data_IF_736848135555
#
_entry.id   IF_736848135555
#
_cell.length_a   1.000
_cell.length_b   1.000
_cell.length_c   1.000
_cell.angle_alpha   90.00
_cell.angle_beta   90.00
_cell.angle_gamma   90.00
#
_symmetry.space_group_name_H-M   'P 1'
#
loop_
_entity.id
_entity.type
_entity.pdbx_description
1 polymer ?
#
# COMPACT_ATOMS: atom_id res chain seq x y z
N UNK A 1 -22.43 -29.78 -5.49
CA UNK A 1 -21.84 -29.17 -5.30
C UNK A 1 -21.64 -29.00 -5.22
N UNK A 2 -21.19 -28.77 -5.03
CA UNK A 2 -21.10 -28.53 -5.34
C UNK A 2 -19.91 -27.72 -4.79
N UNK A 3 -20.04 -27.34 -4.75
CA UNK A 3 -19.53 -26.61 -4.09
C UNK A 3 -19.73 -26.00 -4.03
N UNK A 4 -19.65 -25.81 -3.00
CA UNK A 4 -19.19 -25.25 -2.61
C UNK A 4 -18.81 -24.69 -3.06
N UNK A 5 -18.07 -25.03 -2.79
CA UNK A 5 -17.97 -24.50 -1.76
C UNK A 5 -17.42 -23.89 -2.01
N UNK A 6 -17.42 -23.98 -2.38
CA UNK A 6 -17.31 -23.23 -2.44
C UNK A 6 -16.67 -22.15 -1.45
N UNK A 7 -16.69 -21.90 -1.71
CA UNK A 7 -17.37 -21.71 -1.15
C UNK A 7 -16.37 -20.77 -0.45
N UNK A 8 -16.36 -21.43 0.13
CA UNK A 8 -16.81 -20.66 0.33
C UNK A 8 -16.40 -19.96 1.19
N UNK A 9 -16.19 -19.90 0.72
CA UNK A 9 -15.71 -18.67 1.11
C UNK A 9 -15.74 -18.80 1.69
N UNK A 10 -15.98 -18.58 1.95
CA UNK A 10 -15.73 -17.91 2.86
C UNK A 10 -15.28 -16.98 2.91
N UNK A 11 -14.97 -16.61 3.98
CA UNK A 11 -14.40 -15.18 4.11
C UNK A 11 -13.15 -14.79 2.96
N UNK A 12 -13.74 -13.48 2.80
CA UNK A 12 -12.82 -12.87 2.15
C UNK A 12 -11.54 -13.13 2.31
N UNK A 13 -10.46 -13.62 1.16
CA UNK A 13 -9.21 -14.04 1.33
C UNK A 13 -8.31 -12.95 0.59
N UNK A 14 -8.00 -12.25 1.51
CA UNK A 14 -6.88 -11.38 1.23
C UNK A 14 -5.31 -11.54 0.71
N UNK A 15 -5.10 -11.22 -0.29
CA UNK A 15 -3.59 -11.76 -1.34
C UNK A 15 -2.55 -11.40 -0.20
N UNK A 16 -1.47 -12.33 -0.33
CA UNK A 16 -0.66 -12.31 0.31
C UNK A 16 0.60 -11.08 0.12
N UNK A 17 0.54 -10.62 1.05
CA UNK A 17 1.71 -9.06 0.81
C UNK A 17 2.69 -9.02 -0.23
N UNK A 18 3.42 -10.11 -0.60
CA UNK A 18 3.83 -10.22 -1.99
C UNK A 18 3.65 -10.64 -2.99
N UNK A 19 2.01 -10.97 -3.29
CA UNK A 19 1.46 -11.01 -4.82
C UNK A 19 1.17 -9.91 -4.61
N UNK A 20 -0.01 -9.16 -3.34
CA UNK A 20 -0.23 -7.33 -4.06
C UNK A 20 0.49 -6.81 -4.25
N UNK A 21 2.05 -6.85 -3.82
CA UNK A 21 3.01 -5.94 -4.29
C UNK A 21 3.26 -5.76 -5.63
N UNK A 22 3.40 -6.75 -5.77
CA UNK A 22 3.80 -7.66 -7.42
C UNK A 22 2.89 -7.02 -8.12
N UNK A 23 1.47 -7.01 -7.87
CA UNK A 23 0.56 -7.00 -8.83
C UNK A 23 0.79 -4.76 -9.21
N UNK A 24 0.37 -4.69 -7.57
CA UNK A 24 0.76 -3.37 -7.48
C UNK A 24 1.82 -2.63 -8.18
N UNK A 25 3.03 -2.97 -8.28
CA UNK A 25 3.94 -2.47 -9.19
C UNK A 25 3.92 -2.67 -10.35
N UNK A 26 3.21 -4.05 -11.28
CA UNK A 26 2.97 -3.83 -12.63
C UNK A 26 1.89 -2.87 -12.79
N UNK A 27 0.74 -2.51 -12.06
CA UNK A 27 -0.49 -1.84 -12.31
C UNK A 27 0.42 -0.27 -12.62
N UNK A 28 1.03 0.26 -11.75
CA UNK A 28 2.02 1.29 -11.58
C UNK A 28 2.58 1.40 -13.29
N UNK A 29 3.28 0.51 -14.01
CA UNK A 29 4.61 0.28 -14.84
C UNK A 29 3.19 0.27 -15.90
N UNK A 30 2.09 -0.59 -16.06
CA UNK A 30 1.21 -0.39 -17.14
C UNK A 30 0.41 1.20 -16.73
N UNK A 31 0.48 2.00 -16.14
CA UNK A 31 -0.19 3.32 -15.99
C UNK A 31 1.15 4.19 -16.37
N UNK A 32 1.88 4.03 -17.01
CA UNK A 32 3.18 4.28 -17.50
C UNK A 32 4.17 5.07 -16.34
N UNK A 33 3.83 4.68 -14.59
CA UNK A 33 4.21 5.33 -13.73
C UNK A 33 5.65 4.46 -13.30
N UNK A 34 6.68 4.54 -12.58
CA UNK A 34 7.97 3.76 -12.61
C UNK A 34 7.96 3.47 -10.92
N UNK A 35 7.64 2.23 -10.50
CA UNK A 35 7.64 1.61 -9.02
C UNK A 35 8.70 0.73 -9.10
N UNK A 36 9.04 0.18 -7.82
CA UNK A 36 10.06 -0.44 -7.10
C UNK A 36 9.67 -0.46 -5.66
N UNK A 37 10.33 -1.91 -5.49
CA UNK A 37 9.98 -2.50 -3.83
C UNK A 37 11.09 -2.17 -3.34
N UNK A 38 11.27 -0.86 -1.97
CA UNK A 38 12.66 -0.77 -1.35
C UNK A 38 12.92 -1.49 -0.76
N UNK A 39 12.21 -2.17 0.22
CA UNK A 39 12.19 -3.09 1.32
C UNK A 39 10.90 -4.45 1.13
N UNK A 40 11.46 -5.40 1.04
CA UNK A 40 10.40 -6.58 0.75
C UNK A 40 10.44 -7.16 2.75
N UNK A 41 8.85 -7.21 2.81
CA UNK A 41 8.68 -7.66 4.23
C UNK A 41 8.33 -8.54 4.56
N UNK A 42 7.13 -9.48 5.37
CA UNK A 42 7.27 -10.54 5.63
C UNK A 42 6.12 -10.83 4.42
N UNK A 43 6.45 -12.13 3.53
CA UNK A 43 5.83 -12.61 2.52
C UNK A 43 4.30 -12.85 2.29
N UNK A 44 3.88 -13.23 3.75
CA UNK A 44 2.06 -13.41 3.49
C UNK A 44 1.49 -12.21 4.29
N UNK A 45 1.39 -11.45 5.38
CA UNK A 45 0.65 -10.60 5.97
C UNK A 45 1.47 -9.86 6.35
N UNK A 46 2.84 -8.82 6.10
CA UNK A 46 3.61 -7.98 6.09
C UNK A 46 2.68 -6.28 5.68
N UNK A 47 2.94 -5.62 6.64
CA UNK A 47 1.96 -4.42 6.25
C UNK A 47 2.63 -3.87 5.04
N UNK A 48 2.19 -2.98 4.60
CA UNK A 48 2.39 -2.24 3.11
C UNK A 48 2.32 -1.17 3.40
N UNK A 49 3.82 -0.42 3.02
CA UNK A 49 3.87 0.89 2.75
C UNK A 49 4.07 1.68 1.61
N UNK A 50 3.59 2.73 0.64
CA UNK A 50 3.62 3.19 -0.34
C UNK A 50 3.99 4.49 -0.43
N UNK A 51 5.09 5.03 -0.92
CA UNK A 51 5.65 6.30 -1.18
C UNK A 51 5.45 7.01 -2.33
N UNK A 52 5.04 8.14 -2.63
CA UNK A 52 4.16 8.36 -3.69
C UNK A 52 5.55 9.64 -4.23
N UNK A 53 6.62 9.71 -4.81
CA UNK A 53 7.49 10.65 -5.12
C UNK A 53 7.14 11.39 -6.50
N UNK A 54 6.79 12.82 -6.35
CA UNK A 54 6.80 13.97 -7.08
C UNK A 54 7.83 14.42 -8.12
N UNK A 55 9.09 13.52 -7.67
CA UNK A 55 10.61 14.04 -8.29
C UNK A 55 10.80 15.40 -8.20
N UNK A 56 10.01 15.95 -6.69
CA UNK A 56 10.63 17.62 -7.03
C UNK A 56 10.76 18.03 -5.76
N UNK A 57 10.96 16.78 -4.52
CA UNK A 57 11.35 17.03 -3.24
C UNK A 57 9.81 17.14 -2.13
N UNK A 58 8.81 16.81 -2.80
CA UNK A 58 7.76 16.31 -2.30
C UNK A 58 7.12 15.39 -2.63
N UNK A 59 6.28 14.37 -1.81
CA UNK A 59 5.45 13.65 -1.90
C UNK A 59 4.34 12.90 -1.31
N UNK A 60 3.80 11.59 -0.86
CA UNK A 60 2.60 11.47 -0.61
C UNK A 60 3.18 9.90 0.12
N UNK A 61 3.01 9.90 1.46
CA UNK A 61 2.83 8.27 1.90
C UNK A 61 1.43 7.40 2.77
N UNK A 62 0.77 6.14 2.01
CA UNK A 62 0.05 5.48 2.57
C UNK A 62 0.99 4.52 2.92
N UNK A 63 -0.43 3.96 4.03
CA UNK A 63 -0.19 2.90 4.71
C UNK A 63 -1.84 2.05 5.27
N UNK A 64 -1.14 1.03 5.62
CA UNK A 64 -2.57 0.57 6.15
C UNK A 64 -3.31 1.23 7.10
N UNK A 65 -4.81 1.21 6.52
CA UNK A 65 -5.95 1.77 7.21
C UNK A 65 -5.84 1.22 8.97
N UNK A 66 -6.25 2.37 9.63
CA UNK A 66 -6.63 1.51 11.20
C UNK A 66 -7.65 0.62 10.94
N UNK A 67 -7.99 -0.57 12.09
CA UNK A 67 -8.59 -1.78 11.99
C UNK A 67 -10.45 -1.02 12.19
N UNK A 68 -10.07 0.24 12.85
CA UNK A 68 -11.03 0.92 12.88
C UNK A 68 -12.19 1.09 11.98
N UNK A 69 -11.61 1.32 10.61
CA UNK A 69 -12.22 1.51 9.54
C UNK A 69 -12.18 0.26 8.21
N UNK A 70 -12.05 -1.11 9.02
CA UNK A 70 -11.87 -1.84 7.83
C UNK A 70 -13.24 -2.96 8.50
N UNK A 71 -13.90 -3.12 7.63
CA UNK A 71 -15.14 -4.21 7.52
C UNK A 71 -14.33 -5.20 6.43
N UNK A 72 -13.50 -6.35 7.30
CA UNK A 72 -13.38 -7.68 6.51
C UNK A 72 -14.07 -8.45 5.92
N UNK A 73 -16.01 -8.14 5.90
CA UNK A 73 -16.76 -8.51 5.34
C UNK A 73 -17.01 -8.25 4.65
N UNK A 74 -16.64 -6.89 4.17
CA UNK A 74 -17.23 -6.10 2.83
C UNK A 74 -15.76 -6.35 1.87
N UNK A 75 -14.86 -5.79 2.39
CA UNK A 75 -13.70 -5.65 1.74
C UNK A 75 -12.49 -6.07 1.62
N UNK A 76 -12.39 -7.20 0.97
CA UNK A 76 -11.28 -8.18 1.12
C UNK A 76 -10.14 -7.64 0.43
N UNK A 77 -9.98 -6.62 -0.13
CA UNK A 77 -8.87 -5.84 -0.56
C UNK A 77 -8.34 -5.35 0.65
N UNK A 78 -6.72 -5.05 0.22
CA UNK A 78 -6.50 -4.30 1.22
C UNK A 78 -7.12 -2.25 1.55
N UNK A 79 -7.44 -1.79 2.55
CA UNK A 79 -7.17 -0.88 2.36
C UNK A 79 -6.65 0.79 3.21
N UNK A 80 -5.85 1.70 2.34
CA UNK A 80 -4.97 2.37 3.13
C UNK A 80 -5.22 3.40 3.02
N UNK A 81 -4.74 4.59 4.20
CA UNK A 81 -4.86 5.48 4.62
C UNK A 81 -4.05 6.96 4.22
N UNK A 82 -3.98 7.65 3.94
CA UNK A 82 -3.08 8.73 3.73
C UNK A 82 -2.15 8.91 5.16
N UNK A 83 -0.89 8.74 5.24
CA UNK A 83 -0.22 9.09 6.14
C UNK A 83 0.27 10.48 5.99
N UNK A 84 0.58 10.84 5.36
CA UNK A 84 1.45 12.25 4.78
C UNK A 84 1.17 12.77 3.66
N UNK A 85 0.93 13.87 3.30
CA UNK A 85 0.65 14.73 2.12
C UNK A 85 -0.65 14.48 1.08
N UNK A 86 -1.76 14.16 2.15
CA UNK A 86 -2.95 13.93 1.80
C UNK A 86 -3.40 15.02 0.56
N UNK A 87 -3.53 16.06 1.55
CA UNK A 87 -3.91 17.64 0.71
C UNK A 87 -2.93 18.43 -0.54
N UNK A 88 -2.13 18.28 0.66
CA UNK A 88 -0.50 18.91 -0.11
C UNK A 88 0.15 18.34 -0.04
N UNK A 89 1.33 17.93 -0.84
CA UNK A 89 2.49 17.26 -1.12
C UNK A 89 3.50 17.27 0.45
N UNK A 90 3.76 16.51 0.93
CA UNK A 90 4.62 16.33 2.18
C UNK A 90 6.26 16.24 1.43
N UNK A 91 7.23 16.79 2.33
CA UNK A 91 8.55 17.20 1.94
C UNK A 91 8.99 15.41 2.37
N UNK A 92 9.57 15.22 1.32
CA UNK A 92 10.32 14.00 0.99
C UNK A 92 10.93 13.81 2.64
N UNK A 93 11.70 14.39 3.11
CA UNK A 93 12.39 14.12 4.71
C UNK A 93 11.01 14.16 5.48
N UNK A 94 10.09 14.70 5.58
CA UNK A 94 8.94 13.98 6.55
C UNK A 94 9.02 12.39 6.42
N UNK A 95 8.45 12.03 5.08
CA UNK A 95 7.84 10.97 4.79
C UNK A 95 9.02 9.59 5.08
N UNK A 96 10.59 10.11 4.75
CA UNK A 96 11.47 9.42 5.36
C UNK A 96 11.19 9.18 6.69
N UNK A 97 11.34 10.09 7.42
CA UNK A 97 11.18 10.37 8.95
C UNK A 97 10.30 9.40 8.91
N UNK A 98 9.07 9.29 8.40
CA UNK A 98 7.82 8.36 8.87
C UNK A 98 8.11 6.88 8.69
N UNK A 99 8.69 6.39 7.60
CA UNK A 99 8.92 5.26 7.39
C UNK A 99 10.06 4.79 8.31
N UNK A 100 11.04 5.59 8.98
CA UNK A 100 12.21 5.07 9.68
C UNK A 100 11.69 4.70 10.74
N UNK A 101 10.56 5.42 11.33
CA UNK A 101 9.53 5.16 12.49
C UNK A 101 9.20 3.94 12.58
N UNK A 102 8.27 3.80 11.29
CA UNK A 102 7.76 2.44 11.19
C UNK A 102 8.69 1.30 11.07
N UNK A 103 9.58 1.30 10.53
CA UNK A 103 10.52 0.15 10.66
C UNK A 103 10.93 -0.05 11.95
N UNK A 104 11.41 1.03 13.03
CA UNK A 104 11.59 0.78 14.38
C UNK A 104 10.52 0.05 15.20
N UNK A 105 9.49 -0.05 14.88
CA UNK A 105 7.98 -0.95 15.59
C UNK A 105 7.87 -2.12 14.69
N UNK A 106 7.60 -2.42 13.78
CA UNK A 106 7.44 -3.80 12.39
C UNK A 106 8.57 -3.47 11.58
N UNK A 107 9.76 -4.75 11.35
CA UNK A 107 10.89 -5.04 10.68
C UNK A 107 10.29 -6.20 9.51
N UNK A 108 9.32 -6.09 9.40
CA UNK A 108 8.33 -6.94 8.77
C UNK A 108 7.58 -6.20 7.58
N UNK A 109 7.69 -4.74 7.52
CA UNK A 109 7.12 -4.18 6.59
C UNK A 109 7.93 -3.88 5.04
N UNK A 110 6.34 -3.96 3.99
CA UNK A 110 7.05 -3.34 2.89
C UNK A 110 7.04 -2.07 2.53
N UNK A 111 7.82 -1.91 1.83
CA UNK A 111 8.18 -0.18 1.73
C UNK A 111 8.31 -0.41 -0.37
N UNK A 112 7.18 0.06 -0.82
CA UNK A 112 6.97 0.09 -2.01
C UNK A 112 7.27 2.09 -3.05
N UNK A 113 8.19 2.25 -3.61
CA UNK A 113 8.18 3.59 -3.90
C UNK A 113 7.98 3.82 -5.17
N UNK A 114 6.81 4.85 -5.59
CA UNK A 114 6.44 4.86 -6.57
C UNK A 114 6.71 6.72 -7.05
N UNK A 115 7.05 6.61 -8.63
CA UNK A 115 7.62 7.94 -8.78
C UNK A 115 6.48 8.33 -9.86
N UNK A 116 5.88 9.50 -9.63
CA UNK A 116 4.95 10.35 -10.56
C UNK A 116 4.82 11.79 -10.04
N UNK A 117 5.16 12.59 -11.13
CA UNK A 117 5.16 13.82 -10.98
C UNK A 117 3.64 14.54 -10.77
N UNK A 118 2.45 13.57 -11.30
CA UNK A 118 1.37 13.74 -10.78
C UNK A 118 0.99 13.96 -9.43
N UNK A 119 1.11 12.51 -9.05
CA UNK A 119 0.90 12.52 -7.53
C UNK A 119 -0.03 11.09 -7.23
N UNK A 120 -0.13 10.40 -8.46
CA UNK A 120 -0.95 9.39 -8.69
C UNK A 120 -0.55 8.35 -7.89
N UNK A 121 -2.04 7.85 -7.16
CA UNK A 121 -1.20 6.59 -5.85
C UNK A 121 -1.63 5.27 -6.76
N UNK A 122 -2.42 5.02 -7.69
CA UNK A 122 -2.31 3.97 -8.46
C UNK A 122 -3.65 2.96 -7.55
N UNK A 123 -3.97 3.38 -6.63
CA UNK A 123 -4.26 2.58 -5.36
C UNK A 123 -5.77 2.06 -5.84
N UNK A 124 -6.43 0.82 -5.19
CA UNK A 124 -8.18 0.45 -5.56
C UNK A 124 -8.36 1.31 -4.33
N UNK A 125 -8.21 1.08 -2.93
CA UNK A 125 -8.63 1.89 -1.52
C UNK A 125 -8.21 2.39 -1.38
N UNK A 126 -8.14 3.89 -1.06
CA UNK A 126 -7.36 4.92 -0.14
C UNK A 126 -7.99 5.94 0.52
N UNK A 127 -7.99 5.84 1.88
CA UNK A 127 -8.89 6.78 2.99
C UNK A 127 -8.37 7.63 3.01
N UNK A 128 -8.88 9.42 2.93
CA UNK A 128 -8.02 10.28 2.97
C UNK A 128 -8.31 11.13 4.06
#
# INVERSE_FOLDING_TARGET
MTGAPRTCYHAPMRLKSSIWVSAYVRRCDIEGAFAAVRRRGAEEAGAIFVKISRLDGTGALYGPAPQSMIDDEHWPERLFTALAGAKEPAPDADIEARLARELKFDPDVWIVEVEDRQGRNFLDRAVV
#
